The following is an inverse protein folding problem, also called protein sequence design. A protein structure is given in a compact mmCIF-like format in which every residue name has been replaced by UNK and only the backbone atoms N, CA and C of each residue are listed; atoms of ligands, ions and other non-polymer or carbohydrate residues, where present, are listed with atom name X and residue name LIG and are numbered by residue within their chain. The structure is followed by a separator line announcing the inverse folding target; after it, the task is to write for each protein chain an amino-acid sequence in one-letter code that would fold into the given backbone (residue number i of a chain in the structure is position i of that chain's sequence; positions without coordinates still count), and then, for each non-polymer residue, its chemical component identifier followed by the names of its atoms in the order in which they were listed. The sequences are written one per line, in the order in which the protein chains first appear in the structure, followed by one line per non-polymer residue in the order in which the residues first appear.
data_IF_245274667889
#
_entry.id   IF_245274667889
#
_cell.length_a   1.000
_cell.length_b   1.000
_cell.length_c   1.000
_cell.angle_alpha   90.00
_cell.angle_beta   90.00
_cell.angle_gamma   90.00
#
_symmetry.space_group_name_H-M   'P 1'
#
loop_
_entity.id
_entity.type
_entity.pdbx_description
1 polymer ?
#
# COMPACT_ATOMS: atom_id res chain seq x y z
N UNK A 1 7.07 -2.99 -18.26
CA UNK A 1 7.11 -2.03 -16.99
C UNK A 1 7.21 -0.55 -17.38
N UNK A 2 6.25 -0.26 -16.03
CA UNK A 2 6.25 1.43 -16.18
C UNK A 2 7.80 1.56 -15.37
N UNK A 3 8.24 2.50 -15.60
CA UNK A 3 9.92 3.17 -15.71
C UNK A 3 9.59 3.38 -14.04
N UNK A 4 10.92 3.09 -13.56
CA UNK A 4 10.87 3.50 -11.87
C UNK A 4 10.18 4.97 -11.70
N UNK A 5 10.66 5.60 -12.22
CA UNK A 5 10.64 7.10 -12.01
C UNK A 5 9.26 7.88 -12.16
N UNK A 6 8.48 6.71 -12.85
CA UNK A 6 7.12 7.62 -13.34
C UNK A 6 6.34 6.54 -11.96
N UNK A 7 6.46 5.69 -11.64
CA UNK A 7 5.66 4.69 -10.10
C UNK A 7 5.73 5.43 -9.06
N UNK A 8 7.74 6.03 -8.83
CA UNK A 8 7.78 6.51 -7.33
C UNK A 8 6.97 7.15 -6.59
N UNK A 9 6.35 8.28 -7.33
CA UNK A 9 5.66 9.20 -7.15
C UNK A 9 4.34 8.41 -6.49
N UNK A 10 3.59 7.34 -6.79
CA UNK A 10 2.19 6.72 -6.43
C UNK A 10 2.80 5.99 -5.54
N UNK A 11 4.12 5.25 -5.40
CA UNK A 11 4.52 4.28 -4.10
C UNK A 11 4.81 5.53 -2.46
N UNK A 12 5.48 6.97 -3.18
CA UNK A 12 5.76 7.55 -2.11
C UNK A 12 4.41 8.04 -1.25
N UNK A 13 3.22 8.13 -2.20
CA UNK A 13 2.25 8.72 -1.62
C UNK A 13 1.15 7.58 -0.56
N UNK A 14 1.57 6.33 -0.42
CA UNK A 14 1.41 5.82 0.53
C UNK A 14 2.66 5.47 1.51
N UNK A 15 3.69 5.47 1.40
CA UNK A 15 4.49 4.77 2.06
C UNK A 15 5.07 6.65 3.05
N UNK A 16 4.75 7.58 2.85
CA UNK A 16 4.61 8.60 3.60
C UNK A 16 3.97 8.99 4.57
N UNK A 17 2.96 8.01 4.11
CA UNK A 17 1.46 7.63 4.74
C UNK A 17 1.20 6.36 5.87
N UNK A 18 2.76 6.01 6.52
CA UNK A 18 3.22 5.37 7.03
C UNK A 18 2.61 3.15 6.85
N UNK A 19 2.24 3.40 5.36
CA UNK A 19 2.18 1.88 4.64
C UNK A 19 3.61 1.86 4.41
N UNK A 20 3.86 0.68 4.91
CA UNK A 20 5.14 -0.36 4.19
C UNK A 20 5.11 -0.92 3.02
N UNK A 21 5.73 -1.14 2.40
CA UNK A 21 5.53 -1.76 0.89
C UNK A 21 6.48 -2.91 0.93
N UNK A 22 6.14 -4.12 0.31
CA UNK A 22 5.94 -5.20 -0.08
C UNK A 22 6.36 -5.38 -1.78
N UNK A 23 7.37 -5.79 -2.04
CA UNK A 23 7.87 -5.71 -3.50
C UNK A 23 8.43 -7.57 -3.95
N UNK A 24 8.55 -8.16 -3.00
CA UNK A 24 8.34 -9.55 -3.11
C UNK A 24 7.34 -10.31 -2.20
N UNK A 25 7.27 -11.89 -3.17
CA UNK A 25 6.45 -12.30 -2.46
C UNK A 25 6.51 -13.17 -1.03
N UNK A 26 7.82 -12.78 -0.51
CA UNK A 26 8.49 -13.52 0.65
C UNK A 26 8.32 -12.49 1.91
N UNK A 27 8.26 -11.38 1.37
CA UNK A 27 7.96 -10.24 2.17
C UNK A 27 6.41 -9.90 2.72
N UNK A 28 5.37 -10.47 1.57
CA UNK A 28 4.16 -10.65 2.05
C UNK A 28 3.78 -12.21 2.56
N UNK A 29 4.96 -12.95 2.79
CA UNK A 29 4.23 -14.39 3.12
C UNK A 29 5.40 -14.02 4.68
N UNK A 30 6.41 -13.27 4.71
CA UNK A 30 6.46 -13.22 6.03
C UNK A 30 5.67 -12.55 6.77
N UNK A 31 5.07 -11.26 6.71
CA UNK A 31 4.10 -10.26 7.34
C UNK A 31 2.96 -11.13 7.81
N UNK A 32 2.33 -12.02 7.11
CA UNK A 32 1.45 -12.96 6.55
C UNK A 32 1.23 -14.21 7.77
N UNK A 33 2.38 -14.49 7.73
CA UNK A 33 3.18 -16.04 8.83
C UNK A 33 3.01 -16.29 9.95
N UNK A 34 3.41 -14.82 10.65
CA UNK A 34 3.46 -14.39 12.02
C UNK A 34 2.22 -13.40 12.24
N UNK A 35 1.59 -13.01 11.67
CA UNK A 35 0.76 -11.94 11.72
C UNK A 35 -0.23 -11.88 13.13
N UNK A 36 0.32 -10.47 13.40
CA UNK A 36 -0.77 -10.30 14.75
C UNK A 36 -1.60 -9.10 14.69
N UNK A 37 -3.01 -9.22 15.30
CA UNK A 37 -3.91 -8.04 15.31
C UNK A 37 -4.03 -7.61 13.43
N UNK A 38 -4.54 -6.67 13.14
CA UNK A 38 -5.30 -5.79 11.88
C UNK A 38 -4.34 -5.47 10.76
N UNK A 39 -4.27 -5.78 9.56
CA UNK A 39 -3.53 -5.11 8.44
C UNK A 39 -5.03 -4.56 7.60
N UNK A 40 -4.64 -3.49 7.23
CA UNK A 40 -4.80 -2.52 6.33
C UNK A 40 -3.78 -2.64 4.71
N UNK A 41 -4.27 -3.49 3.97
CA UNK A 41 -3.40 -4.29 2.76
C UNK A 41 -3.94 -2.97 1.86
N UNK A 42 -3.43 -2.02 1.05
CA UNK A 42 -3.68 -1.26 -0.44
C UNK A 42 -2.46 -2.23 -1.56
N UNK A 43 -3.55 -2.79 -2.14
CA UNK A 43 -3.69 -3.66 -3.93
C UNK A 43 -3.11 -1.91 -4.24
N UNK A 44 -2.49 -1.38 -4.28
CA UNK A 44 -1.75 0.34 -4.98
C UNK A 44 -1.68 -0.40 -6.89
N UNK A 45 -2.13 1.31 -7.23
CA UNK A 45 -1.92 0.39 -8.74
C UNK A 45 -1.77 1.72 -9.50
N UNK A 46 -1.25 1.81 -10.93
CA UNK A 46 -1.17 2.84 -11.62
C UNK A 46 -2.60 3.87 -12.38
N UNK A 47 -3.36 3.15 -12.18
CA UNK A 47 -4.90 3.38 -12.42
C UNK A 47 -4.90 4.26 -11.89
N UNK A 48 -6.26 5.17 -13.05
CA UNK A 48 -6.46 6.68 -12.43
C UNK A 48 -7.84 6.93 -11.19
N UNK A 49 -8.24 5.56 -10.81
CA UNK A 49 -9.13 5.30 -10.07
C UNK A 49 -8.61 5.37 -8.56
N UNK A 50 -6.99 4.92 -8.86
CA UNK A 50 -5.75 4.43 -7.65
C UNK A 50 -5.38 5.80 -7.18
N UNK A 51 -5.28 6.83 -8.39
CA UNK A 51 -4.84 8.51 -8.02
C UNK A 51 -6.17 9.25 -7.40
N UNK A 52 -6.97 9.08 -7.74
CA UNK A 52 -7.85 9.82 -7.32
C UNK A 52 -9.14 9.87 -6.48
N UNK A 53 -9.07 8.14 -5.84
CA UNK A 53 -9.64 7.59 -5.06
C UNK A 53 -9.20 6.81 -4.03
N UNK A 54 -8.48 5.74 -4.26
CA UNK A 54 -8.42 4.74 -3.58
C UNK A 54 -7.49 5.01 -2.70
N UNK A 55 -6.04 5.66 -2.72
CA UNK A 55 -5.11 6.25 -2.12
C UNK A 55 -5.72 7.76 -1.09
N UNK A 56 -6.09 8.69 -1.90
CA UNK A 56 -6.81 9.65 -1.21
C UNK A 56 -7.73 8.96 -0.25
N UNK A 57 -8.82 8.43 -0.63
CA UNK A 57 -9.56 7.91 0.48
C UNK A 57 -9.28 6.86 1.69
N UNK A 58 -7.93 6.05 1.47
CA UNK A 58 -7.46 4.98 2.58
C UNK A 58 -6.29 6.04 3.47
N UNK A 59 -5.86 7.04 3.13
CA UNK A 59 -4.97 8.11 3.35
C UNK A 59 -6.30 8.90 4.58
N UNK A 60 -6.86 9.52 4.27
CA UNK A 60 -8.03 10.05 4.90
C UNK A 60 -8.65 9.34 5.87
N UNK A 61 -8.76 8.21 5.41
CA UNK A 61 -9.16 7.19 6.42
C UNK A 61 -8.99 7.01 8.03
N UNK A 62 -7.45 6.94 7.87
CA UNK A 62 -6.86 6.95 8.84
C UNK A 62 -6.47 8.35 9.20
N UNK A 63 -6.87 8.90 9.47
CA UNK A 63 -6.74 10.23 9.54
C UNK A 63 -7.54 10.68 10.34
N UNK A 64 -9.15 10.23 9.84
CA UNK A 64 -10.39 10.81 10.72
C UNK A 64 -11.13 9.79 11.56
N UNK A 65 -10.31 8.17 11.65
CA UNK A 65 -10.98 6.97 12.51
C UNK A 65 -10.22 6.94 13.73
N UNK A 66 -10.89 6.75 14.91
CA UNK A 66 -10.45 6.67 15.81
C UNK A 66 -9.72 5.28 16.18
N UNK A 67 -10.27 4.13 15.44
CA UNK A 67 -9.94 2.72 15.23
C UNK A 67 -9.04 2.88 14.12
N UNK A 68 -8.12 2.43 14.20
CA UNK A 68 -6.46 1.91 13.16
C UNK A 68 -6.20 1.05 13.43
N UNK A 69 -5.98 0.34 11.86
CA UNK A 69 -5.06 -0.89 11.84
C UNK A 69 -3.86 -1.35 12.78
N UNK A 70 -2.98 -2.04 12.99
CA UNK A 70 -2.30 -2.42 14.03
C UNK A 70 -1.20 -2.40 12.71
N UNK A 71 -1.17 -2.84 11.33
CA UNK A 71 -0.53 -2.26 10.40
C UNK A 71 -0.80 -2.31 9.19
N UNK A 72 0.08 -1.01 8.27
CA UNK A 72 -0.26 -0.98 7.10
C UNK A 72 0.72 -0.98 6.13
N UNK A 73 0.43 -1.64 5.20
CA UNK A 73 0.92 -2.27 4.12
C UNK A 73 0.67 -1.83 2.45
N UNK A 74 1.50 -2.40 1.90
CA UNK A 74 0.85 -1.78 0.44
C UNK A 74 1.86 -2.82 -0.59
N UNK A 75 1.17 -3.47 -1.94
CA UNK A 75 1.33 -3.76 -2.47
C UNK A 75 1.20 -3.19 -3.84
N UNK A 76 2.14 -3.15 -4.92
CA UNK A 76 1.94 -2.48 -6.41
C UNK A 76 1.48 -3.25 -7.67
N UNK A 77 0.21 -3.28 -7.96
CA UNK A 77 -0.54 -4.53 -8.92
C UNK A 77 0.64 -4.03 -10.20
N UNK A 78 0.71 -4.53 -10.86
CA UNK A 78 1.00 -4.11 -12.33
C UNK A 78 2.39 -3.88 -12.36
N UNK A 79 3.18 -3.65 -11.19
CA UNK A 79 4.83 -3.46 -11.54
C UNK A 79 5.53 -3.96 -10.40
N UNK A 80 4.80 -4.33 -9.22
CA UNK A 80 5.89 -5.59 -8.33
C UNK A 80 5.05 -6.66 -8.66
N UNK A 81 5.31 -7.83 -9.69
CA UNK A 81 4.85 -8.41 -10.67
C UNK A 81 4.53 -10.07 -9.52
N UNK A 82 5.77 -10.25 -8.62
CA UNK A 82 5.87 -11.20 -7.39
C UNK A 82 5.64 -10.59 -6.36
#
# INVERSE_FOLDING_TARGET
MYPEELVAPMRTQLTESGFEEFKTADQVIDHLSDHKGTTLLVINSVCGCAAGTARPGVIHSLSVSEKKPDHLATVFAGVDME
#
